data_IF_651196827456
#
_entry.id   IF_651196827456
#
_cell.length_a   1.000
_cell.length_b   1.000
_cell.length_c   1.000
_cell.angle_alpha   90.00
_cell.angle_beta   90.00
_cell.angle_gamma   90.00
#
_symmetry.space_group_name_H-M   'P 1'
#
loop_
_entity.id
_entity.type
_entity.pdbx_description
1 polymer ?
#
# COMPACT_ATOMS: atom_id res chain seq x y z
N UNK A 1 -13.72 16.99 0.45
CA UNK A 1 -14.73 15.49 0.85
C UNK A 1 -13.60 14.57 0.26
N UNK A 2 -13.06 14.03 1.88
CA UNK A 2 -11.97 13.20 1.69
C UNK A 2 -12.96 11.51 1.56
N UNK A 3 -12.93 11.01 0.59
CA UNK A 3 -13.37 9.21 -0.29
C UNK A 3 -12.52 8.31 0.68
N UNK A 4 -13.63 7.38 1.34
CA UNK A 4 -12.88 6.53 1.81
C UNK A 4 -12.37 5.61 1.56
N UNK A 5 -11.75 5.61 0.24
CA UNK A 5 -10.77 4.79 -0.42
C UNK A 5 -9.79 6.04 -0.07
N UNK A 6 -9.85 7.38 -0.81
CA UNK A 6 -8.62 8.04 -0.32
C UNK A 6 -8.13 8.22 1.58
N UNK A 7 -9.00 8.16 2.30
CA UNK A 7 -8.62 7.72 3.75
C UNK A 7 -7.83 6.37 4.27
N UNK A 8 -7.94 5.15 3.27
CA UNK A 8 -7.84 3.79 3.45
C UNK A 8 -6.09 3.85 2.46
N UNK A 9 -6.08 4.35 1.29
CA UNK A 9 -4.96 4.86 0.35
C UNK A 9 -3.78 5.70 1.66
N UNK A 10 -4.36 6.02 2.02
CA UNK A 10 -3.44 7.59 3.05
C UNK A 10 -2.90 6.68 4.09
N UNK A 11 -3.78 5.47 4.67
CA UNK A 11 -3.32 5.12 6.14
C UNK A 11 -2.13 3.50 4.89
N UNK A 12 -2.70 3.28 4.45
CA UNK A 12 -1.12 2.41 3.77
C UNK A 12 0.36 3.41 3.36
N UNK A 13 -0.04 4.67 2.49
CA UNK A 13 1.30 5.12 2.66
C UNK A 13 1.79 5.61 3.61
N UNK A 14 1.24 5.69 4.58
CA UNK A 14 1.71 6.31 6.00
C UNK A 14 2.57 5.02 6.39
N UNK A 15 1.94 3.93 6.75
CA UNK A 15 1.94 2.76 7.02
C UNK A 15 3.33 2.19 6.49
N UNK A 16 3.10 2.68 5.03
CA UNK A 16 4.51 1.93 4.15
C UNK A 16 5.67 2.25 4.77
N UNK A 17 5.92 3.55 5.04
CA UNK A 17 7.28 4.05 5.65
C UNK A 17 8.17 3.20 6.74
N UNK A 18 7.07 3.09 7.87
CA UNK A 18 7.91 2.02 8.84
C UNK A 18 8.05 0.36 8.44
N UNK A 19 7.10 0.47 7.91
CA UNK A 19 7.69 -1.15 7.41
C UNK A 19 8.65 -1.29 6.23
N UNK A 20 8.76 -0.02 5.87
CA UNK A 20 10.00 0.15 4.30
C UNK A 20 11.66 0.28 5.53
N UNK A 21 11.53 1.08 6.52
CA UNK A 21 12.23 0.95 7.75
C UNK A 21 12.60 -0.22 8.24
N UNK A 22 11.64 -1.04 8.30
CA UNK A 22 11.89 -2.40 9.25
C UNK A 22 12.44 -3.64 8.18
N UNK A 23 12.13 -3.73 6.90
CA UNK A 23 12.96 -4.38 5.88
C UNK A 23 14.43 -3.73 5.60
N UNK A 24 14.63 -2.56 5.71
CA UNK A 24 16.10 -2.03 5.31
C UNK A 24 16.76 -2.53 6.70
N UNK A 25 16.21 -2.43 7.91
CA UNK A 25 17.14 -2.37 9.47
C UNK A 25 17.48 -4.24 9.18
N UNK A 26 16.22 -5.20 8.68
CA UNK A 26 16.70 -6.50 8.36
C UNK A 26 17.31 -6.98 7.42
N UNK A 27 17.50 -6.58 6.26
CA UNK A 27 18.08 -7.20 5.25
C UNK A 27 19.34 -6.00 4.86
N UNK A 28 19.06 -4.77 5.13
CA UNK A 28 20.51 -3.79 5.27
C UNK A 28 20.48 -3.42 3.91
N UNK A 29 19.28 -3.95 3.18
CA UNK A 29 19.15 -3.41 1.07
C UNK A 29 18.02 -2.29 1.15
N UNK A 30 18.88 -1.23 0.79
CA UNK A 30 17.96 -0.57 0.47
C UNK A 30 16.71 -0.57 -0.86
N UNK A 31 17.62 -1.51 -1.85
CA UNK A 31 16.36 -1.73 -2.63
C UNK A 31 14.87 -2.39 -2.32
N UNK A 32 15.26 -3.22 -1.14
CA UNK A 32 14.05 -4.14 -0.83
C UNK A 32 13.20 -3.16 -0.04
N UNK A 33 13.85 -2.00 0.89
CA UNK A 33 13.29 -0.82 1.50
C UNK A 33 12.32 0.07 0.52
N UNK A 34 12.99 0.29 -0.44
CA UNK A 34 12.06 0.86 -1.56
C UNK A 34 11.18 0.26 -1.83
N UNK A 35 11.19 -1.11 -2.23
CA UNK A 35 10.14 -1.82 -3.33
C UNK A 35 9.32 -2.11 -2.11
N UNK A 36 9.54 -2.43 -0.88
CA UNK A 36 8.20 -2.28 0.23
C UNK A 36 7.45 -1.05 0.14
N UNK A 37 7.55 -0.23 0.01
CA UNK A 37 7.47 1.34 -0.15
C UNK A 37 6.02 1.22 -1.67
N UNK A 38 6.52 1.13 -2.47
CA UNK A 38 5.56 0.46 -3.11
C UNK A 38 4.77 -0.32 -3.70
N UNK A 39 4.96 -1.57 -2.98
CA UNK A 39 4.26 -2.58 -2.98
C UNK A 39 3.03 -1.98 -1.56
N UNK A 40 3.69 -1.43 -0.39
CA UNK A 40 2.41 -1.31 0.26
C UNK A 40 1.61 -0.35 0.08
N UNK A 41 2.62 0.57 -0.17
CA UNK A 41 2.10 1.99 -0.29
C UNK A 41 1.15 2.50 -1.75
N UNK A 42 1.47 1.85 -3.02
CA UNK A 42 0.63 1.71 -4.01
C UNK A 42 0.18 0.59 -4.45
N UNK A 43 0.90 -1.15 -4.53
CA UNK A 43 0.26 -2.52 -5.18
C UNK A 43 -1.00 -2.99 -4.56
N UNK A 44 -0.91 -2.64 -3.19
CA UNK A 44 -2.03 -3.30 -2.31
C UNK A 44 -3.22 -2.51 -2.19
N UNK A 45 -3.45 -1.07 -1.89
CA UNK A 45 -4.46 -0.32 -1.99
C UNK A 45 -5.35 -0.28 -3.52
N UNK A 46 -4.18 -0.32 -4.76
CA UNK A 46 -4.39 -0.07 -5.79
C UNK A 46 -5.01 -2.04 -5.98
N UNK A 47 -4.59 -2.95 -5.73
CA UNK A 47 -5.26 -4.25 -6.29
C UNK A 47 -6.93 -4.37 -5.29
N UNK A 48 -6.62 -3.59 -4.34
CA UNK A 48 -8.13 -4.21 -3.52
C UNK A 48 -9.27 -3.01 -3.79
N UNK A 49 -8.92 -1.87 -4.50
CA UNK A 49 -9.76 -1.21 -5.31
C UNK A 49 -10.09 -1.84 -6.39
N UNK A 50 -9.25 -2.04 -7.08
CA UNK A 50 -9.61 -3.04 -8.12
C UNK A 50 -10.37 -3.89 -8.06
N UNK A 51 -10.12 -4.92 -6.93
CA UNK A 51 -11.45 -6.00 -6.15
C UNK A 51 -11.85 -5.69 -5.87
N UNK A 52 -12.62 -4.82 -5.56
CA UNK A 52 -13.77 -3.93 -4.55
C UNK A 52 -14.75 -3.67 -5.95
N UNK A 53 -14.24 -3.10 -6.70
CA UNK A 53 -14.83 -2.26 -7.75
C UNK A 53 -15.12 -3.65 -8.91
N UNK A 54 -14.10 -4.81 -8.82
CA UNK A 54 -15.04 -5.47 -9.94
C UNK A 54 -16.20 -6.81 -9.12
N UNK A 55 -15.85 -6.34 -7.63
CA UNK A 55 -17.21 -7.44 -7.15
C UNK A 55 -18.29 -6.28 -7.34
N UNK A 56 -18.92 -5.22 -7.31
CA UNK A 56 -19.71 -4.27 -6.91
C UNK A 56 -20.60 -4.27 -8.86
N UNK A 57 -19.35 -4.34 -9.62
CA UNK A 57 -19.50 -5.22 -11.13
C UNK A 57 -20.61 -5.59 -11.51
N UNK A 58 -20.11 -7.12 -10.73
CA UNK A 58 -21.29 -8.50 -11.00
C UNK A 58 -22.17 -8.56 -10.09
N UNK A 59 -22.89 -7.45 -9.12
CA UNK A 59 -24.46 -7.63 -8.81
C UNK A 59 -24.94 -6.56 -9.38
#
# INVERSE_FOLDING_TARGET
MVSRENLVTLGFVLGAFPVAFAVQELTGQFLYSYATVIVIGVVIPTAINEYLNAHDADS
#
